data_IF_353368031048
#
_entry.id   IF_353368031048
#
_cell.length_a   1.000
_cell.length_b   1.000
_cell.length_c   1.000
_cell.angle_alpha   90.00
_cell.angle_beta   90.00
_cell.angle_gamma   90.00
#
_symmetry.space_group_name_H-M   'P 1'
#
loop_
_entity.id
_entity.type
_entity.pdbx_description
1 polymer ?
#
# COMPACT_ATOMS: atom_id res chain seq x y z
N UNK A 1 -27.64 -17.49 14.40
CA UNK A 1 -28.56 -18.00 15.48
C UNK A 1 -27.98 -16.46 16.38
N UNK A 2 -27.87 -14.89 16.16
CA UNK A 2 -28.44 -14.61 17.12
C UNK A 2 -29.81 -13.95 15.65
N UNK A 3 -30.54 -13.43 17.01
CA UNK A 3 -32.11 -12.72 16.85
C UNK A 3 -31.48 -11.17 16.07
N UNK A 4 -30.26 -10.59 15.66
CA UNK A 4 -30.11 -9.36 15.37
C UNK A 4 -30.32 -9.02 13.87
N UNK A 5 -31.63 -8.80 13.45
CA UNK A 5 -31.70 -8.15 12.23
C UNK A 5 -30.94 -6.88 12.45
N UNK A 6 -29.80 -6.94 11.70
CA UNK A 6 -28.84 -5.92 11.61
C UNK A 6 -29.45 -5.13 10.56
N UNK A 7 -29.29 -3.87 10.55
CA UNK A 7 -30.04 -2.62 9.34
C UNK A 7 -28.66 -3.52 8.00
N UNK A 8 -29.19 -3.73 7.04
CA UNK A 8 -27.77 -4.08 5.68
C UNK A 8 -28.22 -5.75 5.76
N UNK A 9 -28.47 -6.56 6.75
CA UNK A 9 -28.68 -7.88 6.46
C UNK A 9 -30.01 -8.42 5.78
N UNK A 10 -30.64 -7.24 5.26
CA UNK A 10 -32.16 -7.40 4.80
C UNK A 10 -31.70 -7.83 3.23
N UNK A 11 -30.71 -7.06 2.48
CA UNK A 11 -30.04 -7.54 0.97
C UNK A 11 -29.58 -9.15 1.21
N UNK A 12 -30.31 -9.77 0.18
CA UNK A 12 -29.86 -11.60 0.02
C UNK A 12 -28.30 -11.43 -0.84
N UNK A 13 -28.20 -10.51 -1.24
CA UNK A 13 -26.61 -10.02 -2.20
C UNK A 13 -25.79 -9.93 -1.55
N UNK A 14 -25.49 -9.67 -0.42
CA UNK A 14 -24.50 -9.55 0.48
C UNK A 14 -24.32 -10.53 1.56
N UNK A 15 -25.63 -11.25 2.12
CA UNK A 15 -25.59 -12.54 2.54
C UNK A 15 -24.33 -12.92 3.44
N UNK A 16 -23.48 -13.29 1.90
CA UNK A 16 -22.38 -14.35 1.68
C UNK A 16 -21.17 -13.22 2.78
N UNK A 17 -21.06 -12.14 2.58
CA UNK A 17 -20.29 -11.05 3.33
C UNK A 17 -20.39 -11.13 4.63
N UNK A 18 -22.23 -11.18 4.87
CA UNK A 18 -22.41 -11.25 6.55
C UNK A 18 -21.71 -12.28 7.36
N UNK A 19 -22.00 -13.00 6.50
CA UNK A 19 -21.75 -14.83 6.90
C UNK A 19 -19.91 -15.26 6.95
N UNK A 20 -19.83 -14.65 6.46
CA UNK A 20 -17.79 -14.34 6.07
C UNK A 20 -17.52 -13.72 7.63
N UNK A 21 -17.92 -12.43 7.90
CA UNK A 21 -17.67 -11.42 8.72
C UNK A 21 -17.89 -12.34 10.16
N UNK A 22 -19.19 -12.92 10.03
CA UNK A 22 -19.46 -13.55 11.39
C UNK A 22 -18.06 -14.61 11.88
N UNK A 23 -18.28 -15.46 10.65
CA UNK A 23 -17.11 -16.34 10.91
C UNK A 23 -16.11 -16.03 11.03
N UNK A 24 -15.46 -15.37 10.67
CA UNK A 24 -14.11 -14.62 11.08
C UNK A 24 -14.42 -14.26 12.77
N UNK A 25 -15.08 -13.42 12.80
CA UNK A 25 -15.05 -12.28 14.58
C UNK A 25 -15.40 -14.31 15.57
N UNK A 26 -16.03 -15.22 15.27
CA UNK A 26 -16.18 -16.26 15.81
C UNK A 26 -15.15 -17.31 16.33
N UNK A 27 -14.00 -17.36 14.97
CA UNK A 27 -12.68 -17.79 14.86
C UNK A 27 -11.51 -17.05 15.85
N UNK A 28 -11.89 -15.57 15.64
CA UNK A 28 -11.09 -14.76 16.42
C UNK A 28 -11.26 -15.01 17.87
N UNK A 29 -12.40 -14.60 18.16
CA UNK A 29 -13.00 -14.77 19.87
C UNK A 29 -12.27 -16.09 20.02
N UNK A 30 -12.65 -17.41 19.32
CA UNK A 30 -12.46 -18.57 19.83
C UNK A 30 -10.91 -18.73 20.23
N UNK A 31 -10.21 -18.64 19.37
CA UNK A 31 -8.98 -18.12 19.53
C UNK A 31 -8.07 -17.41 20.22
N UNK A 32 -7.92 -16.15 20.18
CA UNK A 32 -7.54 -15.43 21.05
C UNK A 32 -8.49 -14.95 22.44
N UNK A 33 -9.94 -14.96 22.51
CA UNK A 33 -10.19 -14.50 23.86
C UNK A 33 -10.53 -16.05 24.68
N UNK A 34 -10.82 -17.07 23.97
CA UNK A 34 -11.01 -18.49 24.44
C UNK A 34 -10.14 -19.15 25.09
N UNK A 35 -9.21 -19.27 24.35
CA UNK A 35 -8.36 -20.14 23.80
C UNK A 35 -6.49 -19.61 24.10
N UNK A 36 -6.76 -18.16 24.04
CA UNK A 36 -5.79 -17.09 24.54
C UNK A 36 -4.86 -17.73 23.78
N UNK A 37 -4.52 -17.91 22.99
CA UNK A 37 -3.19 -17.87 21.55
C UNK A 37 -2.61 -16.26 21.78
N UNK A 38 -1.19 -15.69 21.85
CA UNK A 38 -0.56 -15.15 21.85
C UNK A 38 -1.07 -14.09 20.22
N UNK A 39 -1.42 -14.84 19.49
CA UNK A 39 -1.66 -14.51 17.80
C UNK A 39 -1.88 -15.64 17.32
N UNK A 40 -2.66 -15.14 15.85
CA UNK A 40 -2.88 -15.87 14.93
C UNK A 40 -2.90 -15.72 13.85
N UNK A 41 -2.57 -16.83 12.92
CA UNK A 41 -2.29 -16.62 11.04
C UNK A 41 -3.65 -17.56 10.67
N UNK A 42 -3.95 -16.59 9.80
CA UNK A 42 -5.34 -16.86 9.46
C UNK A 42 -5.28 -17.00 7.75
N UNK A 43 -5.72 -18.45 7.14
CA UNK A 43 -5.65 -18.80 5.74
C UNK A 43 -6.69 -18.86 5.55
N UNK A 44 -7.10 -18.70 4.50
CA UNK A 44 -9.04 -19.11 3.53
C UNK A 44 -8.42 -20.33 3.00
N UNK A 45 -9.14 -21.00 2.52
CA UNK A 45 -9.77 -22.53 2.21
C UNK A 45 -8.66 -22.81 0.28
N UNK A 46 -8.93 -21.33 -0.10
CA UNK A 46 -8.82 -21.74 -1.42
C UNK A 46 -6.96 -20.72 -1.78
N UNK A 47 -6.06 -21.15 -0.53
CA UNK A 47 -5.04 -20.82 -0.52
C UNK A 47 -3.73 -21.89 -0.87
N UNK A 48 -2.71 -21.84 -1.58
CA UNK A 48 -1.80 -22.61 -1.90
C UNK A 48 -0.71 -21.77 -1.15
N UNK A 49 -0.48 -22.53 -0.22
CA UNK A 49 1.45 -21.50 0.65
C UNK A 49 2.37 -22.06 0.03
N UNK A 50 3.38 -21.31 0.24
CA UNK A 50 5.07 -21.38 -0.49
C UNK A 50 5.54 -22.79 0.12
N UNK A 51 6.94 -22.70 0.13
CA UNK A 51 7.79 -23.57 0.43
C UNK A 51 8.40 -23.33 1.93
N UNK A 52 8.32 -21.72 2.35
CA UNK A 52 9.09 -20.95 3.52
C UNK A 52 7.98 -20.16 4.17
N UNK A 53 6.83 -20.87 4.27
CA UNK A 53 5.43 -19.99 4.33
C UNK A 53 5.37 -19.86 5.68
N UNK A 54 5.30 -20.81 6.96
CA UNK A 54 5.98 -21.40 8.06
C UNK A 54 6.91 -20.12 8.90
N UNK A 55 8.10 -20.62 8.05
CA UNK A 55 9.24 -20.00 8.55
C UNK A 55 9.21 -18.62 8.47
N UNK A 56 8.55 -17.86 7.20
CA UNK A 56 8.47 -16.61 7.43
C UNK A 56 7.93 -15.73 8.30
N UNK A 57 6.46 -16.56 8.61
CA UNK A 57 5.73 -15.89 9.95
C UNK A 57 6.74 -16.14 11.74
N UNK A 58 6.68 -17.15 11.83
CA UNK A 58 8.04 -17.52 12.42
C UNK A 58 9.13 -15.76 12.72
N UNK A 59 9.93 -15.99 12.02
CA UNK A 59 11.07 -15.11 11.87
C UNK A 59 10.50 -13.03 12.10
N UNK A 60 9.03 -13.20 11.59
CA UNK A 60 8.65 -12.02 11.43
C UNK A 60 7.70 -11.97 12.94
N UNK A 61 7.13 -12.82 13.40
CA UNK A 61 6.36 -13.07 15.15
C UNK A 61 6.98 -11.87 16.00
N UNK A 62 8.81 -11.76 16.11
CA UNK A 62 9.22 -10.87 17.10
C UNK A 62 9.08 -9.34 16.60
N UNK A 63 9.30 -9.12 15.60
CA UNK A 63 8.69 -7.98 14.92
C UNK A 63 7.67 -7.48 15.19
N UNK A 64 7.02 -8.00 14.62
CA UNK A 64 5.01 -7.83 14.43
C UNK A 64 4.96 -7.83 16.09
N UNK A 65 5.23 -8.26 17.60
CA UNK A 65 5.19 -8.12 19.06
C UNK A 65 5.90 -7.12 19.37
N UNK A 66 6.98 -6.50 18.52
CA UNK A 66 8.00 -5.46 19.11
C UNK A 66 7.69 -3.70 18.65
N UNK A 67 7.02 -3.49 17.67
CA UNK A 67 6.57 -2.49 17.05
C UNK A 67 5.18 -2.45 16.63
N UNK A 68 4.92 -1.71 17.53
CA UNK A 68 3.51 -1.01 17.78
C UNK A 68 2.39 -0.26 16.76
N UNK A 69 3.44 0.22 15.75
CA UNK A 69 3.13 0.53 14.33
C UNK A 69 2.44 -0.01 13.39
N UNK A 70 2.77 -1.45 13.53
CA UNK A 70 2.85 -2.83 12.67
C UNK A 70 1.07 -3.14 13.41
N UNK A 71 0.27 -3.14 12.04
CA UNK A 71 -0.93 -3.83 12.41
C UNK A 71 -1.12 -5.46 12.07
N UNK A 72 -0.31 -5.90 11.41
CA UNK A 72 -0.18 -7.19 10.94
C UNK A 72 0.88 -7.48 10.09
N UNK A 73 1.57 -8.65 9.60
CA UNK A 73 2.64 -9.19 8.74
C UNK A 73 1.31 -10.13 7.82
N UNK A 74 1.55 -9.90 6.50
CA UNK A 74 0.89 -10.46 4.97
C UNK A 74 1.79 -11.19 4.55
N UNK A 75 1.17 -12.79 3.77
CA UNK A 75 1.55 -12.92 2.94
C UNK A 75 1.79 -12.55 1.81
N UNK A 76 0.79 -11.66 1.44
CA UNK A 76 0.54 -11.33 0.15
C UNK A 76 0.68 -9.57 -0.32
N UNK A 77 1.23 -10.06 -1.44
CA UNK A 77 1.70 -8.69 -2.13
C UNK A 77 0.86 -8.23 -3.62
N UNK A 78 -0.15 -7.20 -3.58
CA UNK A 78 -1.21 -6.83 -4.20
C UNK A 78 -0.39 -6.79 -5.56
N UNK A 79 0.88 -6.14 -5.64
CA UNK A 79 1.03 -6.23 -6.93
C UNK A 79 2.23 -7.01 -7.69
N UNK A 80 2.30 -8.27 -6.36
CA UNK A 80 3.34 -9.46 -6.51
C UNK A 80 3.32 -10.42 -7.94
N UNK A 81 2.97 -10.09 -8.78
CA UNK A 81 2.72 -10.74 -10.55
C UNK A 81 4.53 -10.77 -10.93
N UNK A 82 4.24 -11.95 -11.50
CA UNK A 82 5.24 -12.72 -12.39
C UNK A 82 6.46 -11.55 -12.74
N UNK A 83 6.25 -10.36 -13.33
CA UNK A 83 6.98 -9.20 -14.42
C UNK A 83 7.82 -8.53 -13.03
N UNK A 84 6.84 -8.10 -11.72
CA UNK A 84 6.68 -7.14 -10.76
C UNK A 84 7.83 -7.80 -9.80
N UNK A 85 7.70 -9.38 -9.61
CA UNK A 85 8.55 -9.33 -8.40
C UNK A 85 10.04 -10.27 -8.86
N UNK A 86 10.86 -10.35 -7.50
CA UNK A 86 12.13 -10.87 -7.92
C UNK A 86 13.31 -11.41 -7.09
N UNK A 87 12.86 -10.87 -5.61
CA UNK A 87 13.57 -11.13 -4.31
C UNK A 87 12.87 -11.82 -3.81
N UNK A 88 13.27 -13.06 -3.46
CA UNK A 88 12.44 -13.83 -2.33
C UNK A 88 12.72 -13.16 -0.61
N UNK A 89 13.87 -12.68 -0.67
CA UNK A 89 14.25 -12.37 0.96
C UNK A 89 13.67 -10.65 0.86
N UNK A 90 13.57 -10.06 0.00
CA UNK A 90 12.89 -8.66 0.30
C UNK A 90 11.24 -8.28 0.94
N UNK A 91 11.32 -7.56 2.18
CA UNK A 91 10.37 -7.38 2.81
C UNK A 91 9.83 -5.75 2.60
N UNK A 92 8.67 -5.38 2.64
CA UNK A 92 8.00 -4.31 2.63
C UNK A 92 6.97 -3.66 3.94
N UNK A 93 6.68 -2.68 4.17
CA UNK A 93 6.05 -2.38 4.97
C UNK A 93 4.37 -1.53 4.22
N UNK A 94 3.11 -1.75 4.19
CA UNK A 94 1.85 -1.14 3.68
C UNK A 94 1.00 -0.93 4.39
N UNK A 95 0.74 0.54 4.15
CA UNK A 95 -0.61 1.45 4.69
C UNK A 95 -2.25 0.50 4.42
N UNK A 96 -2.23 -0.17 3.31
CA UNK A 96 -3.29 -0.71 3.04
C UNK A 96 -3.44 -2.58 3.74
N UNK A 97 -4.33 -2.76 4.50
CA UNK A 97 -4.48 -3.80 5.20
C UNK A 97 -4.48 -5.15 3.53
N UNK A 98 -4.11 -6.21 3.34
CA UNK A 98 -3.54 -6.89 2.24
C UNK A 98 -4.57 -8.07 2.41
N UNK A 99 -4.70 -8.59 3.71
CA UNK A 99 -5.56 -9.93 3.80
C UNK A 99 -4.96 -11.39 3.42
N UNK A 100 -5.31 -12.33 2.93
CA UNK A 100 -4.93 -13.32 2.39
C UNK A 100 -3.41 -13.91 2.36
N UNK A 101 -3.63 -14.86 3.73
CA UNK A 101 -2.33 -15.57 5.05
C UNK A 101 -1.77 -14.16 5.96
N UNK A 102 -2.54 -14.16 6.76
CA UNK A 102 -1.93 -12.66 7.39
C UNK A 102 -2.42 -13.19 8.97
N UNK A 103 -1.48 -12.16 9.65
CA UNK A 103 -1.40 -12.79 11.38
C UNK A 103 -1.37 -11.37 11.84
N UNK A 104 -1.98 -11.90 13.23
CA UNK A 104 -2.63 -10.68 13.95
C UNK A 104 -2.74 -10.83 15.35
N UNK A 105 -2.16 -10.08 15.99
CA UNK A 105 -1.93 -10.04 17.77
C UNK A 105 -3.22 -10.12 18.51
N UNK A 106 -3.14 -10.73 19.56
CA UNK A 106 -3.89 -10.69 20.67
C UNK A 106 -4.60 -9.12 21.06
N UNK A 107 -3.44 -8.81 21.65
CA UNK A 107 -3.37 -7.17 21.77
C UNK A 107 -4.08 -6.40 21.04
N UNK A 108 -4.17 -6.45 19.03
CA UNK A 108 -5.01 -6.06 17.71
C UNK A 108 -6.21 -6.23 17.91
N UNK A 109 -6.67 -7.83 18.47
CA UNK A 109 -8.26 -8.10 18.04
C UNK A 109 -8.48 -8.07 19.17
N UNK A 110 -7.86 -7.48 20.96
CA UNK A 110 -8.36 -6.60 21.66
C UNK A 110 -9.16 -5.43 21.45
N UNK A 111 -8.60 -4.68 20.58
CA UNK A 111 -8.72 -3.67 20.04
C UNK A 111 -9.95 -3.12 19.10
N UNK A 112 -10.44 -4.54 18.06
CA UNK A 112 -11.10 -4.56 16.67
C UNK A 112 -12.04 -5.35 17.76
N UNK A 113 -11.68 -6.12 18.02
CA UNK A 113 -13.14 -7.29 18.67
C UNK A 113 -14.79 -6.22 18.95
N UNK A 114 -14.39 -5.33 19.75
CA UNK A 114 -15.61 -4.74 20.16
C UNK A 114 -16.35 -3.69 19.18
N UNK A 115 -15.37 -3.69 17.89
CA UNK A 115 -16.16 -2.79 16.99
C UNK A 115 -16.37 -3.44 15.45
N UNK A 116 -16.11 -4.73 15.89
CA UNK A 116 -16.14 -5.56 14.75
C UNK A 116 -17.82 -5.29 13.59
N UNK A 117 -17.14 -5.25 12.70
CA UNK A 117 -18.52 -5.41 11.57
C UNK A 117 -19.09 -6.50 11.08
N UNK A 118 -20.34 -6.54 11.45
CA UNK A 118 -21.09 -7.99 11.38
C UNK A 118 -21.83 -7.80 9.61
N UNK A 119 -22.26 -6.20 9.80
CA UNK A 119 -23.61 -5.71 8.93
C UNK A 119 -22.15 -5.08 8.07
N UNK A 120 -22.25 -4.87 6.02
CA UNK A 120 -21.44 -3.80 6.05
C UNK A 120 -21.51 -2.43 6.71
N UNK A 121 -20.89 -1.60 6.35
CA UNK A 121 -20.57 -0.07 6.66
C UNK A 121 -20.77 1.08 6.22
N UNK A 122 -21.98 1.78 6.55
CA UNK A 122 -22.04 2.94 5.50
C UNK A 122 -21.07 4.17 6.30
N UNK A 123 -20.31 4.68 5.68
CA UNK A 123 -19.62 6.04 5.68
C UNK A 123 -20.99 6.73 5.94
N UNK A 124 -21.01 7.71 7.11
CA UNK A 124 -22.28 8.54 7.20
C UNK A 124 -22.20 10.02 6.54
N UNK A 125 -21.22 10.20 6.11
CA UNK A 125 -20.99 11.44 6.18
C UNK A 125 -19.92 11.90 4.30
N UNK A 126 -20.35 10.67 3.08
CA UNK A 126 -19.67 10.99 1.88
C UNK A 126 -21.21 11.04 1.04
N UNK A 127 -21.08 11.66 -0.01
CA UNK A 127 -22.06 11.89 -0.64
C UNK A 127 -22.53 10.56 -1.91
N UNK A 128 -21.13 9.52 -1.66
CA UNK A 128 -21.78 8.60 -1.90
C UNK A 128 -21.61 7.38 -0.86
N UNK A 129 -22.16 6.70 -1.20
CA UNK A 129 -22.71 5.93 0.38
C UNK A 129 -22.08 4.43 -0.40
N UNK A 130 -20.69 3.72 0.21
CA UNK A 130 -20.29 2.56 -0.06
C UNK A 130 -20.14 1.62 0.93
N UNK A 131 -20.74 0.82 0.68
CA UNK A 131 -21.45 -0.49 1.51
C UNK A 131 -19.75 -1.30 1.54
N UNK A 132 -18.99 -1.40 2.88
CA UNK A 132 -17.68 -1.76 2.85
C UNK A 132 -17.98 -2.98 4.06
N UNK A 133 -17.19 -4.38 3.54
CA UNK A 133 -17.33 -5.48 4.35
C UNK A 133 -15.56 -5.34 5.36
N UNK A 134 -15.73 -6.91 5.99
CA UNK A 134 -14.87 -6.59 7.38
C UNK A 134 -13.47 -6.25 6.84
N UNK A 135 -12.92 -6.58 5.92
CA UNK A 135 -11.74 -6.41 5.23
C UNK A 135 -11.44 -4.94 4.82
N UNK A 136 -12.40 -4.48 4.04
CA UNK A 136 -12.71 -3.05 3.57
C UNK A 136 -13.30 -1.92 4.88
N UNK A 137 -13.32 -2.66 5.92
CA UNK A 137 -13.63 -1.88 7.12
C UNK A 137 -11.98 -1.86 7.78
N UNK A 138 -11.13 -3.02 7.84
CA UNK A 138 -10.51 -3.26 8.78
C UNK A 138 -9.34 -2.03 7.51
N UNK A 139 -9.43 -1.97 6.64
CA UNK A 139 -8.40 -0.37 5.51
C UNK A 139 -9.05 0.45 6.28
N UNK A 140 -9.74 0.98 6.96
CA UNK A 140 -10.27 2.50 7.25
C UNK A 140 -9.47 2.89 8.06
N UNK A 141 -8.99 4.52 7.69
CA UNK A 141 -8.07 5.18 8.84
C UNK A 141 -8.35 5.11 10.12
N UNK A 142 -9.84 4.88 10.80
CA UNK A 142 -10.35 4.71 12.16
C UNK A 142 -9.85 3.10 12.65
N UNK A 143 -9.89 2.12 12.20
CA UNK A 143 -9.28 0.83 12.15
C UNK A 143 -7.60 0.77 12.13
N UNK A 144 -7.06 1.29 11.41
CA UNK A 144 -5.65 1.06 10.94
C UNK A 144 -4.84 1.86 11.87
N UNK A 145 -5.16 3.44 12.21
CA UNK A 145 -4.50 4.03 13.08
C UNK A 145 -3.07 4.70 12.34
N UNK A 146 -2.98 4.40 11.32
CA UNK A 146 -1.93 5.13 10.46
C UNK A 146 -0.81 3.57 10.64
N UNK A 147 -0.89 2.83 11.36
CA UNK A 147 -0.89 1.68 11.29
C UNK A 147 -0.60 0.61 10.15
N UNK A 148 0.95 -0.06 9.48
CA UNK A 148 1.01 -0.63 8.54
C UNK A 148 0.83 -2.05 8.69
N UNK A 149 1.09 -3.18 7.72
CA UNK A 149 1.50 -4.69 7.70
C UNK A 149 2.64 -4.69 6.95
N UNK A 150 3.56 -5.66 7.11
CA UNK A 150 4.54 -6.00 6.49
C UNK A 150 4.10 -6.79 5.36
N UNK A 151 4.50 -7.00 4.35
CA UNK A 151 4.44 -7.76 3.07
C UNK A 151 5.58 -8.39 2.15
N UNK A 152 5.70 -9.32 1.75
CA UNK A 152 6.97 -9.99 0.88
C UNK A 152 6.87 -9.03 -0.21
N UNK A 153 7.75 -9.12 -1.16
CA UNK A 153 8.10 -8.88 -2.63
C UNK A 153 7.54 -9.93 -3.36
N UNK A 154 7.96 -11.24 -3.00
CA UNK A 154 7.39 -12.52 -3.60
C UNK A 154 6.66 -13.02 -2.62
N UNK A 155 5.39 -13.13 -3.44
CA UNK A 155 4.16 -13.95 -2.31
C UNK A 155 4.16 -15.11 -1.63
N UNK A 156 3.76 -15.46 -0.75
CA UNK A 156 4.23 -16.94 0.40
C UNK A 156 2.52 -17.15 -0.23
N UNK A 157 1.62 -16.77 -0.63
CA UNK A 157 0.73 -17.56 -0.80
C UNK A 157 -0.27 -17.22 -2.26
N UNK A 158 -0.68 -17.88 -2.58
CA UNK A 158 -1.42 -18.43 -4.00
C UNK A 158 -2.67 -18.59 -4.28
N UNK A 159 -3.94 -17.89 -4.62
CA UNK A 159 -5.21 -17.92 -4.51
C UNK A 159 -5.74 -18.92 -5.72
N UNK A 160 -6.19 -20.14 -5.82
CA UNK A 160 -6.56 -20.81 -6.44
C UNK A 160 -8.46 -20.52 -6.59
N UNK A 161 -8.98 -19.48 -6.22
CA UNK A 161 -9.95 -19.74 -5.92
C UNK A 161 -10.40 -18.66 -7.06
N UNK A 162 -11.16 -19.12 -8.02
CA UNK A 162 -11.29 -18.60 -9.52
C UNK A 162 -13.06 -18.21 -9.65
N UNK A 163 -13.90 -19.38 -8.47
CA UNK A 163 -15.04 -18.79 -8.09
C UNK A 163 -15.27 -18.65 -6.35
N UNK A 164 -15.79 -17.59 -6.30
CA UNK A 164 -16.32 -17.01 -4.87
C UNK A 164 -17.52 -16.18 -4.76
N UNK A 165 -17.49 -16.01 -3.76
CA UNK A 165 -18.06 -14.66 -3.07
C UNK A 165 -18.27 -13.77 -3.80
N UNK A 166 -17.10 -13.64 -4.51
CA UNK A 166 -17.09 -11.95 -5.36
C UNK A 166 -17.25 -12.33 -7.44
N UNK A 167 -17.88 -13.41 -7.74
CA UNK A 167 -18.44 -14.11 -9.22
C UNK A 167 -16.47 -14.31 -10.22
N UNK A 168 -15.67 -14.63 -9.20
CA UNK A 168 -14.31 -13.86 -9.78
C UNK A 168 -13.75 -12.85 -10.48
N UNK A 169 -14.30 -12.11 -10.01
CA UNK A 169 -13.86 -10.55 -10.65
C UNK A 169 -12.47 -10.31 -9.94
N UNK A 170 -11.91 -9.56 -11.00
CA UNK A 170 -10.50 -9.39 -10.89
C UNK A 170 -9.70 -11.23 -11.03
N UNK A 171 -9.75 -11.83 -11.15
CA UNK A 171 -9.01 -13.43 -10.79
C UNK A 171 -8.60 -13.08 -11.91
N UNK A 172 -8.81 -13.38 -13.10
CA UNK A 172 -7.62 -13.42 -14.37
C UNK A 172 -7.25 -12.20 -14.68
N UNK A 173 -7.36 -11.10 -13.97
CA UNK A 173 -6.70 -10.36 -14.42
C UNK A 173 -5.95 -10.31 -13.66
N UNK A 174 -5.67 -10.16 -12.20
CA UNK A 174 -5.20 -9.31 -11.32
C UNK A 174 -4.41 -10.54 -10.14
N UNK A 175 -4.92 -11.97 -9.95
CA UNK A 175 -4.66 -13.03 -8.90
C UNK A 175 -3.89 -13.68 -9.44
N UNK A 176 -4.44 -14.31 -10.97
CA UNK A 176 -3.88 -15.57 -11.62
C UNK A 176 -2.35 -15.03 -11.95
N UNK A 177 -2.21 -14.16 -12.42
CA UNK A 177 -0.38 -13.71 -13.15
C UNK A 177 0.57 -13.31 -11.57
N UNK A 178 -0.47 -13.99 -10.10
CA UNK A 178 0.48 -13.45 -9.34
C UNK A 178 1.63 -14.65 -8.99
N UNK A 179 3.20 -14.28 -8.66
CA UNK A 179 3.80 -15.18 -8.66
C UNK A 179 3.66 -15.73 -7.28
N UNK A 180 3.95 -17.27 -6.88
CA UNK A 180 4.02 -18.13 -5.57
C UNK A 180 5.70 -18.70 -5.21
N UNK A 181 6.08 -17.64 -4.46
CA UNK A 181 7.50 -17.89 -4.15
C UNK A 181 7.80 -19.71 -3.84
N UNK A 182 8.76 -19.88 -4.55
CA UNK A 182 9.28 -21.54 -4.37
C UNK A 182 10.42 -21.80 -4.14
N UNK A 183 11.27 -20.75 -3.65
CA UNK A 183 12.70 -20.47 -2.82
C UNK A 183 12.65 -20.84 -1.33
N UNK A 184 13.06 -21.86 -1.25
CA UNK A 184 13.31 -21.79 0.61
C UNK A 184 14.60 -20.48 0.82
N UNK A 185 14.16 -19.60 1.70
CA UNK A 185 14.56 -18.39 2.40
C UNK A 185 15.43 -19.09 3.83
N UNK A 186 16.46 -18.52 4.02
CA UNK A 186 16.81 -18.97 5.64
C UNK A 186 16.37 -17.35 6.26
N UNK A 187 15.39 -17.50 7.02
CA UNK A 187 14.81 -16.87 7.43
C UNK A 187 15.88 -16.08 8.49
N UNK A 188 16.63 -17.65 9.36
CA UNK A 188 17.06 -16.88 10.56
C UNK A 188 18.99 -16.01 10.28
N UNK A 189 19.16 -16.14 8.95
CA UNK A 189 20.46 -15.22 8.57
C UNK A 189 19.66 -14.06 8.18
N UNK A 190 18.30 -13.60 8.41
CA UNK A 190 17.98 -12.69 7.38
C UNK A 190 18.11 -11.46 8.18
N UNK A 191 18.42 -10.06 8.14
CA UNK A 191 18.25 -8.82 8.84
C UNK A 191 17.43 -8.68 9.14
N UNK A 192 15.98 -8.28 10.06
CA UNK A 192 14.85 -7.84 10.00
C UNK A 192 14.57 -6.62 10.22
N UNK A 193 15.56 -6.22 11.21
CA UNK A 193 15.27 -5.19 11.78
C UNK A 193 14.81 -3.37 11.44
N UNK A 194 15.46 -3.48 9.75
CA UNK A 194 15.29 -2.65 9.17
C UNK A 194 13.63 -2.31 8.88
N UNK A 195 12.64 -3.36 9.25
CA UNK A 195 11.75 -3.04 8.95
C UNK A 195 10.80 -2.64 10.22
N UNK A 196 11.35 -2.29 11.61
CA UNK A 196 10.91 -1.56 12.44
C UNK A 196 10.95 -0.26 12.24
N UNK A 197 9.58 0.58 12.62
CA UNK A 197 9.51 1.95 12.89
C UNK A 197 10.96 2.19 13.93
N UNK A 198 11.67 3.34 13.57
CA UNK A 198 11.94 4.56 12.63
C UNK A 198 12.88 3.93 11.59
N UNK A 199 13.42 2.44 11.83
CA UNK A 199 14.81 2.47 11.01
C UNK A 199 13.67 1.92 9.18
N UNK A 200 12.26 1.98 9.00
CA UNK A 200 11.60 1.29 7.42
C UNK A 200 11.54 2.82 6.93
N UNK A 201 11.48 4.09 7.86
CA UNK A 201 11.04 5.39 6.90
C UNK A 201 12.18 5.72 6.95
N UNK A 202 13.72 5.42 7.29
CA UNK A 202 14.85 6.14 6.82
C UNK A 202 15.37 5.22 5.85
N UNK A 203 15.02 3.86 5.61
CA UNK A 203 15.71 3.25 4.78
C UNK A 203 14.72 3.39 3.49
N UNK A 204 13.43 3.57 3.04
CA UNK A 204 12.47 3.83 2.21
C UNK A 204 13.00 5.17 1.96
N UNK A 205 12.99 5.85 2.73
CA UNK A 205 13.61 7.86 2.21
C UNK A 205 14.48 7.58 1.64
N UNK A 206 15.73 6.84 2.13
CA UNK A 206 17.51 6.72 1.56
C UNK A 206 17.27 6.48 0.18
N UNK A 207 16.45 4.99 0.03
CA UNK A 207 16.31 4.34 -1.51
C UNK A 207 15.29 5.29 -2.04
N UNK A 208 14.25 6.17 -1.86
CA UNK A 208 13.94 7.08 -2.68
C UNK A 208 14.62 8.13 -3.43
N UNK A 209 15.61 8.87 -2.10
CA UNK A 209 16.25 9.86 -2.30
C UNK A 209 18.10 9.29 -3.26
N UNK A 210 18.28 7.80 -3.29
CA UNK A 210 19.34 7.40 -4.23
C UNK A 210 18.92 7.18 -5.83
N UNK A 211 17.67 6.55 -5.55
CA UNK A 211 17.05 6.55 -7.20
C UNK A 211 16.93 7.65 -8.03
N UNK A 212 17.19 7.09 -9.49
CA UNK A 212 17.19 8.01 -10.68
C UNK A 212 15.45 7.91 -10.97
N UNK A 213 15.31 9.71 -10.99
CA UNK A 213 14.00 10.21 -11.28
C UNK A 213 13.89 10.21 -12.94
N UNK A 214 13.04 9.35 -13.61
CA UNK A 214 12.49 9.40 -14.56
C UNK A 214 10.80 9.86 -14.75
N UNK A 215 10.86 10.07 -15.82
CA UNK A 215 9.29 10.23 -16.68
C UNK A 215 8.78 8.80 -16.74
N UNK A 216 7.53 8.26 -16.62
CA UNK A 216 6.46 7.07 -16.59
C UNK A 216 6.45 7.02 -18.30
N UNK A 217 6.87 7.76 -19.60
CA UNK A 217 6.87 7.45 -20.91
C UNK A 217 8.44 6.51 -21.00
N UNK A 218 10.28 7.06 -20.51
CA UNK A 218 10.96 6.65 -20.62
C UNK A 218 11.33 5.11 -19.92
N UNK A 219 10.15 4.50 -19.45
CA UNK A 219 10.15 3.14 -18.29
C UNK A 219 10.34 2.29 -19.70
N UNK A 220 9.93 2.79 -21.20
CA UNK A 220 10.04 2.20 -21.98
C UNK A 220 11.48 1.38 -22.78
N UNK A 221 11.92 2.87 -22.80
CA UNK A 221 13.62 2.94 -23.13
C UNK A 221 14.61 3.04 -22.07
N UNK A 222 14.67 1.98 -20.73
CA UNK A 222 15.44 2.28 -19.83
C UNK A 222 16.08 1.39 -20.45
N UNK A 223 17.57 1.41 -20.36
CA UNK A 223 18.02 0.78 -20.64
C UNK A 223 18.70 -0.92 -19.84
N UNK A 224 18.63 -1.25 -21.00
CA UNK A 224 19.02 -3.44 -20.56
C UNK A 224 20.39 -3.34 -20.10
N UNK A 225 20.46 -3.44 -18.70
CA UNK A 225 22.02 -3.56 -18.26
C UNK A 225 22.77 -5.28 -18.45
N UNK A 226 23.09 -4.70 -19.88
CA UNK A 226 23.94 -5.91 -20.28
C UNK A 226 26.04 -5.05 -19.98
N UNK A 227 26.31 -5.90 -19.96
CA UNK A 227 28.03 -5.84 -19.75
C UNK A 227 28.21 -4.43 -18.56
N UNK A 228 28.70 -4.61 -17.12
CA UNK A 228 29.78 -4.80 -16.86
C UNK A 228 29.74 -4.78 -15.04
N UNK A 229 30.68 -5.07 -14.79
CA UNK A 229 30.89 -5.73 -13.51
C UNK A 229 31.08 -5.11 -12.13
N UNK A 230 29.94 -4.47 -12.31
CA UNK A 230 29.27 -3.55 -10.70
C UNK A 230 27.57 -4.14 -10.54
N UNK A 231 27.43 -4.68 -9.26
CA UNK A 231 26.39 -5.45 -9.22
C UNK A 231 25.40 -4.49 -8.45
N UNK A 232 25.43 -3.27 -9.21
CA UNK A 232 24.08 -2.28 -8.73
C UNK A 232 23.25 -2.00 -9.35
N UNK A 233 22.24 -2.70 -8.92
CA UNK A 233 20.18 -2.70 -8.78
C UNK A 233 20.33 -1.28 -9.37
N UNK A 234 19.84 -0.22 -10.47
CA UNK A 234 19.67 0.52 -10.48
C UNK A 234 17.71 0.84 -10.13
N UNK A 235 18.07 2.09 -9.43
CA UNK A 235 16.72 2.05 -8.59
C UNK A 235 16.60 3.50 -9.37
N UNK A 236 14.53 3.36 -9.56
CA UNK A 236 14.28 4.57 -10.31
C UNK A 236 12.81 5.14 -9.57
N UNK A 237 12.26 6.77 -9.92
CA UNK A 237 11.14 6.81 -9.09
C UNK A 237 10.50 7.67 -10.12
N UNK A 238 9.03 7.01 -10.27
CA UNK A 238 8.59 7.77 -11.22
C UNK A 238 7.54 8.63 -10.34
N UNK A 239 7.38 9.96 -10.74
CA UNK A 239 6.33 10.69 -9.39
C UNK A 239 4.95 10.78 -10.48
N UNK A 240 4.09 10.51 -9.24
CA UNK A 240 2.44 10.99 -9.94
C UNK A 240 2.23 12.15 -8.51
N UNK A 241 0.96 13.36 -9.10
CA UNK A 241 0.83 13.86 -8.73
C UNK A 241 -0.75 14.10 -7.79
N UNK A 242 -1.29 12.97 -8.34
CA UNK A 242 -2.74 12.31 -7.46
C UNK A 242 -3.08 11.04 -8.29
N UNK A 243 -3.92 10.71 -7.25
CA UNK A 243 -4.72 9.37 -7.63
C UNK A 243 -4.97 9.47 -8.74
N UNK A 244 -5.47 9.80 -9.55
CA UNK A 244 -5.87 9.80 -11.02
C UNK A 244 -4.82 9.35 -11.95
N UNK A 245 -3.60 9.85 -11.68
CA UNK A 245 -2.23 9.63 -12.56
C UNK A 245 -1.97 8.56 -11.82
N UNK A 246 -1.71 7.99 -10.58
CA UNK A 246 -1.31 6.79 -10.18
C UNK A 246 -1.96 5.28 -10.92
N UNK A 247 -3.62 5.46 -10.85
CA UNK A 247 -4.23 4.61 -11.70
C UNK A 247 -3.99 4.52 -12.91
N UNK A 248 -3.91 5.65 -13.67
CA UNK A 248 -3.68 5.60 -15.41
C UNK A 248 -2.27 4.97 -15.32
N UNK A 249 -1.30 5.14 -14.59
CA UNK A 249 0.05 3.96 -14.80
C UNK A 249 -0.17 3.17 -14.29
N UNK A 250 -0.75 2.59 -13.17
CA UNK A 250 -1.38 1.17 -12.37
C UNK A 250 -1.97 0.33 -14.01
N UNK A 251 -2.88 1.26 -14.62
CA UNK A 251 -3.39 0.92 -15.82
C UNK A 251 -2.28 0.40 -17.21
N UNK A 252 -1.46 1.11 -17.30
CA UNK A 252 -0.50 0.75 -17.82
C UNK A 252 0.22 -0.46 -18.25
N UNK A 253 0.92 -0.34 -16.87
CA UNK A 253 1.41 -1.40 -16.37
C UNK A 253 1.34 -2.93 -15.85
N UNK A 254 -0.33 -2.72 -15.75
CA UNK A 254 -1.49 -4.03 -15.55
C UNK A 254 -1.02 -4.01 -13.94
N UNK A 255 -0.61 -3.12 -13.04
CA UNK A 255 -0.91 -3.35 -11.95
C UNK A 255 -2.14 -3.13 -11.36
N UNK A 256 -2.52 -3.74 -9.67
CA UNK A 256 -3.70 -3.53 -9.42
C UNK A 256 -3.56 -1.68 -9.80
N UNK A 257 -5.28 -1.33 -9.98
CA UNK A 257 -5.58 -0.40 -10.68
C UNK A 257 -7.13 0.49 -9.46
N UNK A 258 -7.26 0.15 -8.37
CA UNK A 258 -8.34 0.18 -7.17
C UNK A 258 -6.88 1.05 -6.19
N UNK A 259 -8.02 1.55 -5.13
CA UNK A 259 -7.74 2.16 -4.31
C UNK A 259 -8.63 1.85 -2.46
N UNK A 260 -7.63 1.73 -2.11
CA UNK A 260 -8.62 1.19 -1.03
C UNK A 260 -8.39 2.24 0.26
N UNK A 261 -9.78 3.24 1.01
CA UNK A 261 -9.45 4.28 1.58
C UNK A 261 -8.81 5.45 0.83
N UNK A 262 -8.77 5.55 -0.19
CA UNK A 262 -7.95 6.68 -0.98
C UNK A 262 -6.41 6.51 -1.14
N UNK A 263 -5.68 5.04 -0.90
CA UNK A 263 -4.60 4.43 -0.72
C UNK A 263 -4.51 3.30 -1.75
N UNK A 264 -3.05 3.79 -2.82
CA UNK A 264 -3.37 2.24 -3.65
C UNK A 264 -2.22 1.22 -3.31
N UNK A 265 -2.66 0.28 -3.80
CA UNK A 265 -2.89 -1.06 -2.84
C UNK A 265 -0.96 -1.16 -3.06
N UNK A 266 -0.49 -1.91 -1.61
CA UNK A 266 0.76 -2.25 -1.51
C UNK A 266 1.64 -0.93 -1.25
N UNK A 267 0.79 0.24 -1.19
CA UNK A 267 1.63 1.20 -0.68
C UNK A 267 1.88 1.33 0.54
N UNK A 268 3.02 2.35 0.80
CA UNK A 268 3.60 2.89 1.99
C UNK A 268 3.53 4.30 1.98
N UNK A 269 3.17 5.10 3.21
CA UNK A 269 2.79 6.41 2.77
C UNK A 269 2.78 7.38 1.20
N UNK A 270 2.01 6.52 0.85
CA UNK A 270 1.66 6.35 -0.71
C UNK A 270 3.19 5.96 -1.95
N UNK A 271 3.61 5.06 -1.39
CA UNK A 271 4.71 5.05 -2.25
C UNK A 271 4.20 3.49 -2.30
N UNK A 272 4.01 3.12 -3.91
CA UNK A 272 3.80 1.79 -4.22
C UNK A 272 5.26 1.21 -4.72
N UNK A 273 5.73 0.46 -3.98
CA UNK A 273 6.92 -0.26 -4.83
C UNK A 273 7.07 -1.42 -5.49
N UNK A 274 7.46 -1.82 -6.55
CA UNK A 274 7.33 -2.98 -7.60
C UNK A 274 8.53 -2.81 -8.29
N UNK A 275 9.60 -4.36 -8.29
CA UNK A 275 10.33 -4.94 -9.41
C UNK A 275 10.06 -5.26 -10.36
N UNK A 276 10.78 -4.61 -11.64
CA UNK A 276 10.76 -4.98 -12.73
C UNK A 276 11.59 -5.80 -13.52
N UNK A 277 10.95 -7.10 -13.36
CA UNK A 277 12.02 -8.56 -13.69
C UNK A 277 13.36 -8.10 -14.91
N UNK A 278 12.28 -7.40 -16.13
CA UNK A 278 12.94 -6.83 -17.22
C UNK A 278 13.04 -5.79 -17.45
N UNK A 279 13.53 -4.76 -18.03
CA UNK A 279 15.57 -5.23 -18.32
C UNK A 279 15.98 -5.37 -16.67
N UNK A 280 15.49 -5.67 -15.61
CA UNK A 280 16.45 -6.18 -14.57
C UNK A 280 16.45 -5.13 -13.39
N UNK A 281 15.75 -6.18 -12.44
CA UNK A 281 16.12 -4.97 -11.03
C UNK A 281 15.51 -4.15 -10.30
N UNK A 282 14.54 -3.17 -11.15
CA UNK A 282 14.62 -1.61 -11.25
C UNK A 282 13.34 -1.89 -10.05
N UNK A 283 13.35 -1.32 -9.16
CA UNK A 283 12.74 -0.62 -8.08
C UNK A 283 11.73 0.58 -8.77
N UNK A 284 10.30 0.59 -8.69
CA UNK A 284 9.75 1.29 -9.31
C UNK A 284 8.68 1.92 -8.02
N UNK A 285 9.21 3.49 -7.62
CA UNK A 285 8.79 3.98 -6.45
C UNK A 285 7.98 4.86 -7.48
N UNK A 286 6.36 5.00 -6.97
CA UNK A 286 5.24 5.96 -7.75
C UNK A 286 4.95 6.44 -6.20
N UNK A 287 5.52 7.69 -6.27
CA UNK A 287 5.90 8.44 -4.84
C UNK A 287 4.38 9.65 -5.40
N UNK A 288 3.83 9.80 -3.71
CA UNK A 288 3.15 11.30 -3.98
C UNK A 288 3.53 12.43 -3.38
N UNK A 289 3.45 13.79 -4.77
CA UNK A 289 4.54 14.89 -4.56
C UNK A 289 3.99 15.32 -3.19
N UNK A 290 2.94 15.42 -2.52
CA UNK A 290 2.17 16.42 -1.05
C UNK A 290 3.63 16.27 -0.29
N UNK A 291 4.68 15.10 -0.34
CA UNK A 291 5.66 15.73 0.97
C UNK A 291 6.53 17.00 0.64
N UNK A 292 6.17 17.21 -0.56
CA UNK A 292 7.08 18.63 -0.75
C UNK A 292 5.84 19.59 -0.15
N UNK A 293 4.82 19.41 0.11
CA UNK A 293 3.27 20.75 0.51
C UNK A 293 3.79 20.22 2.55
N UNK A 294 4.58 19.98 2.62
CA UNK A 294 4.93 19.89 4.39
C UNK A 294 6.19 20.36 4.79
N UNK A 295 6.95 20.73 3.77
CA UNK A 295 8.11 21.76 3.62
C UNK A 295 6.71 23.47 4.39
N UNK A 296 7.49 23.55 5.56
CA UNK A 296 7.12 25.00 5.98
C UNK A 296 7.54 26.25 5.03
N UNK A 297 8.70 26.65 4.08
CA UNK A 297 8.71 26.76 2.74
C UNK A 297 7.88 26.61 1.90
N UNK A 298 7.43 25.79 1.78
CA UNK A 298 6.24 25.45 0.51
C UNK A 298 4.80 26.34 1.24
N UNK A 299 4.55 26.20 2.28
CA UNK A 299 3.72 26.79 2.74
C UNK A 299 3.34 28.15 2.73
N UNK A 300 4.43 28.89 3.28
CA UNK A 300 4.76 30.16 3.70
C UNK A 300 4.78 30.95 1.86
N UNK A 301 4.90 30.44 0.90
CA UNK A 301 5.28 30.41 0.08
C UNK A 301 3.91 30.41 -0.91
N UNK A 302 3.48 29.39 -0.79
CA UNK A 302 1.85 29.33 -1.44
C UNK A 302 0.96 30.24 -0.69
N UNK A 303 0.96 30.75 0.79
CA UNK A 303 0.48 31.47 1.40
C UNK A 303 0.78 33.04 0.47
N UNK A 304 1.77 33.49 0.83
CA UNK A 304 2.42 34.68 -0.20
C UNK A 304 2.40 34.84 -1.60
N UNK A 305 2.03 33.61 -2.60
CA UNK A 305 1.84 33.32 -3.75
C UNK A 305 0.03 33.84 -4.06
N UNK A 306 -0.67 33.68 -2.74
CA UNK A 306 -1.86 33.18 -3.04
C UNK A 306 -2.63 35.38 -2.77
N UNK A 307 -1.63 36.09 -1.78
CA UNK A 307 -1.58 37.14 -0.92
C UNK A 307 -1.43 38.23 -2.27
N UNK A 308 -0.06 37.97 -3.45
CA UNK A 308 0.15 38.75 -4.11
C UNK A 308 -1.34 38.48 -5.42
N UNK A 309 -1.29 37.27 -5.45
CA UNK A 309 -2.58 37.20 -6.72
C UNK A 309 -4.08 38.25 -6.29
N UNK A 310 -4.17 37.79 -5.14
CA UNK A 310 -5.24 38.57 -4.74
C UNK A 310 -4.52 40.34 -4.65
N UNK A 311 -3.57 40.26 -4.17
CA UNK A 311 -3.01 42.32 -4.38
C UNK A 311 -3.31 42.81 -5.79
N UNK A 312 -2.76 41.38 -6.40
CA UNK A 312 -2.73 42.11 -8.20
C UNK A 312 -4.00 41.90 -8.63
N UNK A 313 -4.81 40.87 -8.25
CA UNK A 313 -6.48 40.89 -8.49
C UNK A 313 -7.33 42.84 -8.33
N UNK A 314 -6.72 42.78 -7.59
CA UNK A 314 -7.27 44.51 -7.01
C UNK A 314 -6.93 45.69 -7.89
N UNK A 315 -5.70 45.46 -8.08
CA UNK A 315 -4.91 46.87 -9.44
C UNK A 315 -5.52 45.96 -10.64
N UNK A 316 -6.78 46.64 -11.21
CA UNK A 316 -7.27 46.58 -12.61
C UNK A 316 -6.11 47.34 -13.73
N UNK A 317 -5.31 48.06 -13.66
CA UNK A 317 -4.62 48.50 -14.38
C UNK A 317 -2.62 48.57 -14.98
N UNK A 318 -2.63 47.30 -14.62
CA UNK A 318 -1.33 46.94 -15.23
C UNK A 318 -1.06 45.25 -15.36
N UNK A 319 -1.81 44.54 -16.37
CA UNK A 319 -1.87 43.46 -16.61
C UNK A 319 -0.59 42.86 -17.42
N UNK A 320 -0.23 43.94 -17.93
CA UNK A 320 1.13 42.80 -18.94
C UNK A 320 2.47 42.25 -18.32
N UNK A 321 3.04 43.46 -17.58
CA UNK A 321 4.20 43.43 -16.77
C UNK A 321 4.13 42.48 -15.78
N UNK A 322 3.19 42.50 -14.77
CA UNK A 322 2.96 41.20 -13.97
C UNK A 322 2.82 39.69 -14.37
N UNK A 323 2.06 39.51 -15.48
CA UNK A 323 2.08 38.15 -15.81
C UNK A 323 3.24 37.28 -16.26
N UNK A 324 4.54 38.45 -16.53
CA UNK A 324 5.83 38.18 -16.84
C UNK A 324 6.66 38.03 -15.77
N UNK A 325 6.55 38.74 -14.64
CA UNK A 325 6.87 38.21 -13.46
C UNK A 325 6.28 36.78 -12.59
N UNK A 326 4.97 36.79 -12.92
CA UNK A 326 4.52 35.80 -12.11
C UNK A 326 4.92 34.48 -12.94
N UNK A 327 5.45 34.26 -14.18
CA UNK A 327 5.77 33.64 -15.04
C UNK A 327 7.50 33.32 -14.92
N UNK A 328 8.33 34.12 -14.61
CA UNK A 328 9.40 34.32 -14.41
C UNK A 328 9.48 33.80 -13.01
N UNK A 329 8.66 33.76 -11.96
CA UNK A 329 9.03 33.38 -10.60
C UNK A 329 8.50 31.77 -10.63
N UNK A 330 7.42 31.18 -11.09
CA UNK A 330 7.10 30.01 -11.71
C UNK A 330 8.58 29.13 -12.33
N UNK A 331 8.85 29.61 -13.29
CA UNK A 331 9.96 29.02 -14.06
C UNK A 331 11.81 29.21 -13.20
N UNK A 332 11.30 29.90 -12.14
CA UNK A 332 12.85 29.90 -11.26
C UNK A 332 12.31 29.03 -10.41
N UNK A 333 11.04 28.76 -9.69
CA UNK A 333 10.79 27.48 -8.38
C UNK A 333 11.37 25.93 -9.16
N UNK A 334 10.49 26.27 -10.16
CA UNK A 334 10.95 25.00 -11.01
C UNK A 334 12.23 24.34 -11.23
N UNK A 335 13.38 25.56 -11.66
CA UNK A 335 14.53 25.29 -11.45
C UNK A 335 15.25 24.85 -9.72
N UNK A 336 14.65 25.66 -8.73
CA UNK A 336 15.16 26.03 -7.68
C UNK A 336 14.95 24.97 -7.11
N UNK A 337 13.45 24.17 -7.31
CA UNK A 337 12.88 22.52 -6.73
C UNK A 337 14.04 21.70 -7.11
N UNK A 338 14.48 21.74 -8.50
CA UNK A 338 15.32 20.76 -9.23
C UNK A 338 17.07 20.99 -8.60
N UNK A 339 17.24 21.60 -8.04
CA UNK A 339 18.26 22.18 -7.86
C UNK A 339 18.78 22.44 -6.26
N UNK A 340 18.31 22.30 -5.28
CA UNK A 340 18.34 22.52 -4.07
C UNK A 340 18.83 21.33 -3.10
N UNK A 341 20.14 20.98 -2.88
CA UNK A 341 20.58 20.00 -1.95
C UNK A 341 19.66 19.30 -1.11
N UNK A 342 18.65 18.52 -0.98
CA UNK A 342 17.87 17.77 0.07
C UNK A 342 18.01 16.40 0.90
#
# INVERSE_FOLDING_TARGET
TDGRRQAGFEEPKWLGYHKIAAHYKWVLTKLLDERQYTQVLMLEDDLEVSCDFFDYFRHLTPVLHSDPTLLCVSAWNDNGQAPFVHNATVLYRTDVFPGLGWMLTSTMWKELAPKWPLAFHETPFLIIKKKRFWDDWLREKAQTKDRSCIRPEVNRVYTFGEHGSSDGQHFDRYLKPIYLNKQLVDWSAQQLDYLLHPHYDQWIDHLVQSATVIDFQALSSLPSSSSSSSSSSSEYVIWYDNIDQYLYFARQLVLIDDTKDGKPRGSYKGIVTIRLLRPQNKILFLFFLNKLKSNQLYQLFLSFYYLLEIKLKKQKNRKTRYKFTLHFIKIRLQHFLKSAPF
#
